data_IF_136587300630
#
_entry.id   IF_136587300630
#
_cell.length_a   1.000
_cell.length_b   1.000
_cell.length_c   1.000
_cell.angle_alpha   90.00
_cell.angle_beta   90.00
_cell.angle_gamma   90.00
#
_symmetry.space_group_name_H-M   'P 1'
#
loop_
_entity.id
_entity.type
_entity.pdbx_description
1 polymer ?
#
# COMPACT_ATOMS: atom_id res chain seq x y z
N UNK A 1 59.71 -33.78 -49.94
CA UNK A 1 59.43 -32.37 -50.73
C UNK A 1 58.60 -32.75 -51.75
N UNK A 2 57.17 -32.39 -51.43
CA UNK A 2 56.04 -32.62 -52.81
C UNK A 2 56.14 -31.18 -53.37
N UNK A 3 55.79 -31.07 -54.75
CA UNK A 3 55.76 -30.35 -55.35
C UNK A 3 54.28 -29.96 -55.56
N UNK A 4 53.94 -28.75 -55.20
CA UNK A 4 52.77 -27.75 -55.13
C UNK A 4 52.66 -27.45 -56.74
N UNK A 5 51.70 -28.30 -57.26
CA UNK A 5 51.41 -28.04 -58.99
C UNK A 5 49.80 -26.98 -58.37
N UNK A 6 50.57 -25.80 -58.84
CA UNK A 6 49.78 -24.75 -58.89
C UNK A 6 48.10 -24.95 -60.14
N UNK A 7 47.47 -25.13 -59.72
CA UNK A 7 46.27 -25.37 -60.83
C UNK A 7 45.72 -24.02 -60.46
N UNK A 8 45.47 -23.69 -61.86
CA UNK A 8 44.87 -22.07 -61.94
C UNK A 8 43.59 -22.35 -62.82
N UNK A 9 42.80 -21.49 -62.26
CA UNK A 9 41.52 -21.25 -63.42
C UNK A 9 41.29 -20.11 -64.40
N UNK A 10 41.37 -20.48 -65.52
CA UNK A 10 41.53 -18.95 -66.70
C UNK A 10 39.77 -19.20 -66.91
N UNK A 11 39.35 -17.93 -66.56
CA UNK A 11 38.04 -17.36 -67.12
C UNK A 11 38.75 -16.79 -68.13
N UNK A 12 38.29 -16.77 -69.93
CA UNK A 12 38.46 -16.15 -71.09
C UNK A 12 37.17 -15.41 -71.05
N UNK A 13 37.04 -14.40 -70.71
CA UNK A 13 35.92 -13.42 -71.31
C UNK A 13 35.88 -12.76 -72.84
N UNK A 14 35.26 -13.75 -73.77
CA UNK A 14 35.41 -13.44 -75.39
C UNK A 14 34.24 -12.28 -75.67
N UNK A 15 35.01 -10.89 -75.71
CA UNK A 15 33.81 -9.62 -76.23
C UNK A 15 33.53 -10.20 -77.98
N UNK A 16 32.28 -9.82 -78.69
CA UNK A 16 31.96 -9.81 -79.45
C UNK A 16 31.96 -9.04 -80.59
N UNK A 17 33.41 -8.30 -80.28
CA UNK A 17 34.17 -6.79 -81.27
C UNK A 17 35.54 -7.14 -81.45
N UNK A 18 36.07 -7.11 -82.42
CA UNK A 18 37.42 -7.58 -83.29
C UNK A 18 38.12 -6.43 -82.89
N UNK A 19 38.20 -5.44 -81.79
CA UNK A 19 38.97 -4.41 -81.34
C UNK A 19 39.39 -4.65 -80.18
N UNK A 20 38.98 -4.80 -79.54
CA UNK A 20 38.78 -5.16 -77.79
C UNK A 20 39.81 -5.79 -77.62
N UNK A 21 40.63 -5.97 -76.42
CA UNK A 21 41.53 -6.77 -75.97
C UNK A 21 41.12 -7.69 -75.03
N UNK A 22 41.46 -9.04 -75.29
CA UNK A 22 41.03 -10.26 -74.64
C UNK A 22 41.15 -9.98 -72.67
N UNK A 23 40.45 -10.14 -72.12
CA UNK A 23 40.59 -10.24 -70.29
C UNK A 23 40.30 -11.41 -70.38
N UNK A 24 41.92 -11.98 -69.97
CA UNK A 24 42.34 -13.25 -69.48
C UNK A 24 42.20 -12.85 -68.11
N UNK A 25 41.59 -13.36 -66.74
CA UNK A 25 41.41 -13.59 -65.46
C UNK A 25 42.08 -14.69 -65.10
N UNK A 26 43.52 -14.84 -65.19
CA UNK A 26 43.99 -16.01 -64.23
C UNK A 26 44.01 -16.10 -62.91
N UNK A 27 43.25 -16.77 -62.15
CA UNK A 27 42.19 -17.11 -60.58
C UNK A 27 43.23 -18.24 -59.99
N UNK A 28 44.12 -18.34 -59.20
CA UNK A 28 45.30 -19.47 -58.60
C UNK A 28 43.95 -19.73 -57.42
N UNK A 29 43.97 -21.09 -57.69
CA UNK A 29 42.67 -21.77 -56.62
C UNK A 29 43.10 -21.40 -55.31
N UNK A 30 44.38 -21.51 -54.52
CA UNK A 30 44.53 -20.58 -53.14
C UNK A 30 43.87 -19.30 -52.94
N UNK A 31 44.10 -18.37 -54.08
CA UNK A 31 43.32 -17.03 -54.01
C UNK A 31 41.42 -17.31 -54.03
N UNK A 32 41.02 -18.48 -54.92
CA UNK A 32 39.68 -18.24 -54.48
C UNK A 32 39.52 -19.10 -53.58
N UNK A 33 39.86 -20.20 -53.03
CA UNK A 33 39.70 -20.47 -51.54
C UNK A 33 39.59 -19.18 -50.14
N UNK A 34 40.73 -18.56 -50.30
CA UNK A 34 40.94 -17.47 -49.38
C UNK A 34 39.68 -16.64 -49.53
N UNK A 35 39.47 -16.44 -50.72
CA UNK A 35 38.45 -15.23 -51.06
C UNK A 35 37.05 -15.87 -50.73
N UNK A 36 36.48 -17.19 -50.56
CA UNK A 36 35.34 -17.57 -49.95
C UNK A 36 35.16 -18.06 -48.36
N UNK A 37 36.87 -18.23 -47.57
CA UNK A 37 37.11 -18.40 -46.57
C UNK A 37 36.41 -16.92 -46.11
N UNK A 38 37.18 -16.03 -46.60
CA UNK A 38 37.01 -14.19 -46.16
C UNK A 38 35.48 -13.74 -46.41
N UNK A 39 34.86 -14.43 -47.05
CA UNK A 39 33.49 -14.25 -47.31
C UNK A 39 32.81 -15.04 -45.99
N UNK A 40 32.95 -16.32 -45.61
CA UNK A 40 32.33 -16.85 -44.68
C UNK A 40 32.85 -16.10 -43.13
N UNK A 41 33.87 -15.84 -43.11
CA UNK A 41 34.86 -14.77 -41.90
C UNK A 41 33.55 -13.72 -41.74
N UNK A 42 33.35 -12.86 -42.61
CA UNK A 42 32.55 -11.64 -42.57
C UNK A 42 31.04 -12.05 -42.33
N UNK A 43 30.47 -13.30 -43.03
CA UNK A 43 29.09 -13.60 -42.47
C UNK A 43 28.88 -13.80 -41.41
N UNK A 44 29.80 -14.47 -41.29
CA UNK A 44 29.99 -14.78 -39.45
C UNK A 44 29.88 -13.86 -38.50
N UNK A 45 30.85 -12.70 -38.88
CA UNK A 45 30.94 -11.21 -38.30
C UNK A 45 29.84 -10.45 -38.32
N UNK A 46 28.98 -10.43 -39.66
CA UNK A 46 27.99 -9.50 -39.48
C UNK A 46 26.49 -10.74 -38.78
N UNK A 47 26.76 -12.03 -38.24
CA UNK A 47 25.64 -12.47 -37.51
C UNK A 47 26.06 -12.76 -36.42
N UNK A 48 27.31 -11.96 -35.95
CA UNK A 48 27.69 -11.95 -34.43
C UNK A 48 27.27 -10.79 -33.52
N UNK A 49 27.49 -9.43 -34.79
CA UNK A 49 26.65 -8.59 -34.52
C UNK A 49 24.97 -8.10 -34.63
N UNK A 50 24.77 -9.10 -35.06
CA UNK A 50 22.82 -9.18 -35.30
C UNK A 50 22.87 -10.12 -34.20
N UNK A 51 23.37 -10.58 -33.81
CA UNK A 51 22.92 -11.23 -32.60
C UNK A 51 23.20 -9.94 -31.59
N UNK A 52 24.41 -9.65 -30.81
CA UNK A 52 24.33 -8.74 -29.83
C UNK A 52 24.10 -7.45 -29.97
N UNK A 53 23.60 -6.96 -31.24
CA UNK A 53 22.20 -5.88 -31.24
C UNK A 53 20.77 -6.80 -30.76
N UNK A 54 20.60 -8.09 -31.28
CA UNK A 54 19.20 -8.14 -30.61
C UNK A 54 19.16 -8.59 -29.18
N UNK A 55 20.41 -9.07 -28.62
CA UNK A 55 20.63 -9.17 -26.80
C UNK A 55 20.37 -7.78 -26.64
N UNK A 56 21.16 -6.51 -26.62
CA UNK A 56 21.18 -5.56 -26.79
C UNK A 56 19.91 -5.17 -26.11
N UNK A 57 19.42 -5.07 -27.20
CA UNK A 57 17.73 -4.34 -27.40
C UNK A 57 16.87 -5.24 -26.52
N UNK A 58 16.60 -6.31 -26.36
CA UNK A 58 15.82 -7.22 -25.26
C UNK A 58 16.43 -7.12 -24.21
N UNK A 59 17.65 -6.94 -23.60
CA UNK A 59 17.77 -6.58 -22.26
C UNK A 59 17.58 -4.62 -22.04
N UNK A 60 17.47 -3.96 -22.85
CA UNK A 60 16.72 -2.41 -22.79
C UNK A 60 15.51 -2.89 -22.57
N UNK A 61 14.37 -3.69 -23.52
CA UNK A 61 13.09 -3.59 -23.13
C UNK A 61 12.75 -4.38 -21.73
N UNK A 62 13.59 -5.00 -21.37
CA UNK A 62 13.16 -5.61 -19.65
C UNK A 62 13.22 -4.53 -18.57
N UNK A 63 14.20 -3.46 -19.54
CA UNK A 63 14.11 -2.46 -18.22
C UNK A 63 13.12 -1.43 -18.14
N UNK A 64 12.67 -1.03 -19.25
CA UNK A 64 11.36 -0.45 -19.11
C UNK A 64 10.33 -1.37 -17.95
N UNK A 65 9.76 -2.39 -18.23
CA UNK A 65 9.18 -3.11 -17.80
C UNK A 65 9.39 -3.38 -16.45
N UNK A 66 10.71 -3.76 -16.10
CA UNK A 66 11.12 -3.63 -14.53
C UNK A 66 10.77 -2.28 -14.09
N UNK A 67 10.87 -0.98 -14.85
CA UNK A 67 10.30 0.48 -14.18
C UNK A 67 9.21 0.38 -14.00
N UNK A 68 8.38 0.25 -14.97
CA UNK A 68 7.09 0.04 -15.19
C UNK A 68 6.11 -0.51 -13.68
N UNK A 69 6.98 -2.29 -13.22
CA UNK A 69 6.25 -2.53 -12.01
C UNK A 69 6.87 -1.87 -11.22
N UNK A 70 7.99 -1.36 -10.88
CA UNK A 70 8.56 -0.28 -9.69
C UNK A 70 7.52 0.53 -9.62
N UNK A 71 7.28 1.37 -10.39
CA UNK A 71 6.20 2.17 -10.54
C UNK A 71 4.69 2.01 -10.25
N UNK A 72 3.99 0.53 -10.22
CA UNK A 72 2.91 -0.04 -10.22
C UNK A 72 3.08 -0.34 -8.54
N UNK A 73 4.39 -1.24 -8.53
CA UNK A 73 4.17 -1.54 -6.62
C UNK A 73 4.25 -0.27 -5.47
N UNK A 74 4.96 1.00 -6.11
CA UNK A 74 4.68 2.15 -5.58
C UNK A 74 3.88 2.65 -5.55
N UNK A 75 2.97 2.95 -6.51
CA UNK A 75 1.20 3.03 -6.49
C UNK A 75 0.43 2.23 -5.48
N UNK A 76 0.95 1.05 -5.53
CA UNK A 76 -0.05 0.29 -4.50
C UNK A 76 0.68 0.52 -2.76
N UNK A 77 1.93 0.23 -2.85
CA UNK A 77 2.59 0.74 -1.67
C UNK A 77 1.71 2.10 -0.95
N UNK A 78 1.68 3.21 -1.90
CA UNK A 78 0.71 4.10 -1.67
C UNK A 78 -0.32 4.31 -1.42
N UNK A 79 -1.42 3.35 -1.99
CA UNK A 79 -2.55 2.85 -1.58
C UNK A 79 -2.74 2.47 -0.55
N UNK A 80 -2.41 1.45 -0.31
CA UNK A 80 -2.63 1.03 1.25
C UNK A 80 -2.01 1.66 2.35
N UNK A 81 -1.03 2.70 2.21
CA UNK A 81 -0.80 3.65 3.05
C UNK A 81 -1.81 4.52 3.50
N UNK A 82 -2.44 5.11 2.62
CA UNK A 82 -3.82 6.20 2.57
C UNK A 82 -4.94 5.27 3.19
N UNK A 83 -5.23 4.14 2.78
CA UNK A 83 -6.23 3.22 3.27
C UNK A 83 -6.07 3.07 4.39
N UNK A 84 -4.26 2.67 5.51
CA UNK A 84 -4.18 2.54 6.50
C UNK A 84 -4.26 4.04 7.21
N UNK A 85 -3.95 4.83 7.33
CA UNK A 85 -3.80 5.94 7.49
C UNK A 85 -5.61 6.60 7.76
N UNK A 86 -6.25 6.60 7.17
CA UNK A 86 -7.76 6.44 6.85
C UNK A 86 -8.07 5.60 8.22
N UNK A 87 -7.91 4.50 8.16
CA UNK A 87 -8.48 3.43 9.44
C UNK A 87 -7.81 4.15 10.77
N UNK A 88 -6.69 4.53 10.61
CA UNK A 88 -6.08 4.55 12.26
C UNK A 88 -7.16 6.58 12.57
N UNK A 89 -7.06 7.04 11.83
CA UNK A 89 -7.99 8.15 11.78
C UNK A 89 -9.07 7.80 12.65
N UNK A 90 -10.34 7.09 12.02
CA UNK A 90 -11.45 6.26 11.88
C UNK A 90 -11.60 6.05 13.81
N UNK A 91 -10.19 5.13 13.95
CA UNK A 91 -10.00 4.62 15.47
C UNK A 91 -9.84 5.24 16.07
N UNK A 92 -9.35 6.97 16.16
CA UNK A 92 -8.80 7.97 16.85
C UNK A 92 -10.18 8.76 17.20
N UNK A 93 -11.74 8.67 16.08
CA UNK A 93 -12.90 9.31 16.35
C UNK A 93 -13.90 8.20 16.62
N UNK A 94 -13.41 7.21 16.63
CA UNK A 94 -14.44 5.76 17.59
C UNK A 94 -13.80 6.42 19.31
N UNK A 95 -12.12 6.21 19.50
CA UNK A 95 -11.98 6.50 21.10
C UNK A 95 -12.41 7.66 21.25
N UNK A 96 -12.26 8.78 20.91
CA UNK A 96 -12.78 10.06 20.84
C UNK A 96 -14.24 10.42 21.35
N UNK A 97 -15.22 9.36 20.68
CA UNK A 97 -16.99 9.03 20.79
C UNK A 97 -16.69 8.44 22.07
N UNK A 98 -16.56 7.19 22.10
CA UNK A 98 -16.91 6.49 22.94
C UNK A 98 -16.11 7.42 24.57
N UNK A 99 -14.98 8.22 25.07
CA UNK A 99 -14.45 8.88 25.70
C UNK A 99 -15.96 9.95 25.89
N UNK A 100 -16.45 10.69 25.24
CA UNK A 100 -17.36 11.65 25.20
C UNK A 100 -18.52 10.93 25.49
N UNK A 101 -19.01 9.88 25.76
CA UNK A 101 -20.40 8.98 26.23
C UNK A 101 -19.10 8.65 28.04
N UNK A 102 -18.52 7.96 28.09
CA UNK A 102 -17.97 7.88 29.64
C UNK A 102 -17.95 8.91 30.32
N UNK A 103 -17.53 10.72 29.74
CA UNK A 103 -17.61 11.56 30.31
C UNK A 103 -19.13 11.98 30.79
N UNK A 104 -20.52 11.94 30.08
CA UNK A 104 -21.38 12.50 29.90
C UNK A 104 -22.02 11.06 31.23
N UNK A 105 -21.60 10.04 31.35
CA UNK A 105 -21.49 8.81 32.40
C UNK A 105 -21.13 9.18 33.93
N UNK A 106 -20.14 10.45 33.60
CA UNK A 106 -19.36 10.13 34.83
C UNK A 106 -18.36 9.01 34.89
N UNK A 107 -17.79 8.48 34.36
CA UNK A 107 -16.44 7.46 33.94
C UNK A 107 -15.54 7.84 33.72
N UNK A 108 -14.92 7.09 34.35
CA UNK A 108 -13.23 7.73 33.90
C UNK A 108 -12.78 7.31 32.61
N UNK A 109 -12.37 8.13 31.87
CA UNK A 109 -11.94 8.45 30.28
C UNK A 109 -10.73 7.55 30.26
N UNK A 110 -10.00 6.56 29.29
CA UNK A 110 -8.84 6.05 29.15
C UNK A 110 -8.33 6.65 28.09
N UNK A 111 -7.57 7.51 28.71
CA UNK A 111 -6.44 8.19 28.22
C UNK A 111 -5.18 7.69 27.94
N UNK A 112 -4.92 6.62 28.35
CA UNK A 112 -3.69 5.70 28.48
C UNK A 112 -3.39 5.29 26.35
N UNK A 113 -4.56 4.81 25.64
CA UNK A 113 -4.24 4.33 24.48
C UNK A 113 -3.87 5.75 23.53
N UNK A 114 -4.40 6.77 23.78
CA UNK A 114 -4.33 7.53 22.68
C UNK A 114 -2.50 8.10 22.35
N UNK A 115 -1.91 7.34 23.48
CA UNK A 115 0.31 7.56 23.21
C UNK A 115 0.28 6.57 22.65
N UNK A 116 0.10 5.39 22.76
CA UNK A 116 0.06 4.14 21.80
C UNK A 116 0.24 4.23 20.43
N UNK A 117 -0.04 5.19 20.16
CA UNK A 117 -0.23 5.21 18.13
C UNK A 117 1.47 5.99 17.58
N UNK A 118 1.76 6.43 18.65
CA UNK A 118 3.36 7.12 18.36
C UNK A 118 4.29 6.26 18.89
N UNK A 119 3.88 4.92 18.92
CA UNK A 119 4.69 3.18 18.56
C UNK A 119 4.93 2.76 17.72
N UNK A 120 3.65 3.15 16.61
CA UNK A 120 3.61 1.99 16.14
C UNK A 120 4.27 2.77 14.71
N UNK A 121 4.92 3.95 14.93
CA UNK A 121 6.26 4.48 13.47
C UNK A 121 7.48 3.58 14.01
N UNK A 122 7.29 2.93 15.20
CA UNK A 122 8.99 2.47 15.01
C UNK A 122 9.21 0.92 14.70
N UNK A 123 7.97 0.61 14.73
CA UNK A 123 8.35 -1.25 13.89
C UNK A 123 8.13 -1.48 12.51
N UNK A 124 9.04 -0.87 11.88
CA UNK A 124 9.37 -0.98 10.41
C UNK A 124 9.17 -2.31 9.68
N UNK A 125 8.86 -3.12 10.26
CA UNK A 125 9.13 -5.02 9.91
C UNK A 125 7.87 -5.71 10.09
N UNK A 126 7.05 -4.97 10.99
CA UNK A 126 5.60 -5.91 10.99
C UNK A 126 5.03 -6.40 9.93
N UNK A 127 4.44 -7.33 9.37
CA UNK A 127 3.46 -7.52 7.80
C UNK A 127 2.54 -6.25 7.87
N UNK A 128 1.88 -6.62 7.44
CA UNK A 128 0.94 -5.26 6.48
C UNK A 128 -0.73 -6.15 7.36
N UNK A 129 -0.62 -7.51 6.88
CA UNK A 129 -1.77 -8.41 7.51
C UNK A 129 -1.98 -8.41 8.98
N UNK A 130 -0.87 -8.54 9.65
CA UNK A 130 -0.73 -8.64 11.39
C UNK A 130 -1.48 -7.03 11.67
N UNK A 131 -0.75 -6.07 10.57
CA UNK A 131 -1.19 -4.43 11.38
C UNK A 131 -2.93 -4.28 10.97
N UNK A 132 -3.24 -4.32 10.31
CA UNK A 132 -4.62 -4.26 9.76
C UNK A 132 -5.76 -5.14 10.66
N UNK A 133 -5.08 -6.68 10.90
CA UNK A 133 -5.65 -7.64 11.82
C UNK A 133 -5.47 -7.33 13.05
N UNK A 134 -4.89 -6.52 13.76
CA UNK A 134 -4.97 -5.78 14.66
C UNK A 134 -5.58 -4.59 15.46
N UNK A 135 -5.71 -3.65 13.67
CA UNK A 135 -6.65 -2.44 13.79
C UNK A 135 -7.99 -2.91 14.30
N UNK A 136 -8.44 -3.97 12.85
CA UNK A 136 -9.67 -4.72 13.29
C UNK A 136 -10.26 -5.25 14.15
N UNK A 137 -9.31 -5.81 14.94
CA UNK A 137 -9.54 -6.38 16.62
C UNK A 137 -9.93 -5.41 17.75
N UNK A 138 -9.22 -4.19 17.73
CA UNK A 138 -9.39 -2.68 18.34
C UNK A 138 -11.08 -2.23 18.03
N UNK A 139 -11.07 -2.06 16.15
CA UNK A 139 -12.45 -1.97 15.93
C UNK A 139 -13.93 -2.70 16.76
N UNK A 140 -13.64 -3.66 16.64
CA UNK A 140 -14.31 -4.42 17.25
C UNK A 140 -14.77 -4.41 18.85
N UNK A 141 -13.78 -4.20 19.69
CA UNK A 141 -13.71 -3.93 21.19
C UNK A 141 -14.22 -2.80 20.82
N UNK A 142 -14.11 -1.78 20.60
CA UNK A 142 -14.80 -0.24 20.72
C UNK A 142 -15.87 -0.38 20.58
N UNK A 143 -16.36 -0.72 19.26
CA UNK A 143 -17.91 -0.94 18.73
C UNK A 143 -18.76 -1.90 20.10
N UNK A 144 -18.06 -3.04 20.93
CA UNK A 144 -18.84 -3.77 21.76
C UNK A 144 -18.93 -2.86 23.02
N UNK A 145 -17.84 -1.93 23.51
CA UNK A 145 -17.50 -1.42 24.47
C UNK A 145 -18.76 -0.20 24.70
N UNK A 146 -18.71 0.68 23.05
CA UNK A 146 -19.20 1.61 22.96
C UNK A 146 -21.47 1.19 23.00
N UNK A 147 -21.53 -0.14 22.33
CA UNK A 147 -22.46 -0.73 22.58
C UNK A 147 -23.52 -0.99 24.10
N UNK A 148 -22.32 -1.35 24.83
CA UNK A 148 -22.69 -1.52 26.35
C UNK A 148 -22.93 -0.05 27.02
N UNK A 149 -21.63 0.85 26.64
CA UNK A 149 -22.02 2.07 27.49
C UNK A 149 -23.80 2.60 26.94
N UNK A 150 -23.81 2.31 25.49
CA UNK A 150 -25.11 2.85 25.09
C UNK A 150 -26.37 1.98 26.34
N UNK A 151 -26.42 0.99 26.38
CA UNK A 151 -27.11 0.53 27.54
C UNK A 151 -27.03 0.45 28.09
N UNK A 152 -26.37 0.52 28.88
CA UNK A 152 -25.87 1.51 30.50
C UNK A 152 -26.84 3.04 30.40
N UNK A 153 -26.15 3.84 29.27
CA UNK A 153 -26.42 4.73 29.30
C UNK A 153 -28.48 5.12 29.22
N UNK A 154 -29.03 3.98 28.52
CA UNK A 154 -30.57 3.83 28.40
C UNK A 154 -30.79 3.51 29.70
N UNK A 155 -30.56 2.30 30.75
CA UNK A 155 -30.95 1.96 31.83
C UNK A 155 -31.18 3.14 32.81
N UNK A 156 -30.01 3.62 32.74
CA UNK A 156 -29.53 4.92 33.66
C UNK A 156 -30.55 5.61 33.53
N UNK A 157 -30.74 6.73 32.33
CA UNK A 157 -31.74 7.47 31.62
C UNK A 157 -33.41 6.95 32.19
N UNK A 158 -33.73 5.67 31.84
CA UNK A 158 -34.59 4.68 32.12
C UNK A 158 -35.02 5.08 33.84
N UNK A 159 -34.47 5.12 34.44
CA UNK A 159 -34.33 4.88 36.19
C UNK A 159 -34.19 6.62 36.51
N UNK A 160 -33.79 7.56 35.71
CA UNK A 160 -33.96 8.54 36.27
C UNK A 160 -34.93 9.61 35.89
N UNK A 161 -35.67 8.72 34.73
CA UNK A 161 -37.00 9.63 34.25
C UNK A 161 -37.95 9.59 35.42
N UNK A 162 -38.12 8.49 36.27
CA UNK A 162 -38.85 8.08 37.01
C UNK A 162 -38.68 8.10 38.72
N UNK A 163 -37.40 9.11 38.68
CA UNK A 163 -36.85 9.91 39.73
C UNK A 163 -37.50 11.44 39.97
N UNK A 164 -38.57 11.84 40.79
CA UNK A 164 -38.79 12.95 40.64
C UNK A 164 -37.36 14.31 41.19
N UNK A 165 -36.61 14.93 40.62
CA UNK A 165 -35.79 15.64 40.87
C UNK A 165 -35.90 17.70 40.09
N UNK A 166 -37.22 17.87 40.42
CA UNK A 166 -37.67 19.17 40.11
C UNK A 166 -38.28 19.86 41.59
N UNK A 167 -38.70 20.95 41.40
CA UNK A 167 -40.27 21.57 42.39
C UNK A 167 -41.35 21.03 42.11
N UNK A 168 -41.99 20.42 43.11
CA UNK A 168 -43.33 19.78 42.38
C UNK A 168 -44.27 20.93 42.34
N UNK A 169 -43.99 22.03 43.28
CA UNK A 169 -44.93 23.36 43.41
C UNK A 169 -44.04 24.59 43.88
N UNK A 170 -44.19 25.58 43.25
CA UNK A 170 -43.75 26.96 43.66
C UNK A 170 -44.11 27.42 44.40
N UNK A 171 -44.06 27.69 45.85
CA UNK A 171 -44.81 28.41 47.12
C UNK A 171 -43.63 28.61 48.04
N UNK A 172 -44.78 29.33 49.63
CA UNK A 172 -43.65 29.16 50.22
C UNK A 172 -43.79 28.46 51.31
N UNK A 173 -42.10 27.88 51.48
CA UNK A 173 -42.43 26.63 52.45
C UNK A 173 -42.95 27.24 53.93
N UNK A 174 -43.56 26.56 54.23
CA UNK A 174 -44.36 26.59 55.54
C UNK A 174 -43.77 25.35 56.46
N UNK A 175 -43.11 24.57 56.44
CA UNK A 175 -42.47 23.59 57.35
C UNK A 175 -41.15 23.32 56.81
N UNK A 176 -40.45 23.27 57.22
CA UNK A 176 -38.70 22.76 56.56
C UNK A 176 -38.75 21.18 57.26
N UNK A 177 -38.01 20.44 56.61
CA UNK A 177 -37.15 18.96 57.07
C UNK A 177 -36.81 19.12 58.13
N UNK A 178 -37.12 18.50 59.42
CA UNK A 178 -36.23 18.04 60.75
C UNK A 178 -37.38 18.50 62.17
N UNK A 179 -36.87 18.94 63.11
CA UNK A 179 -37.57 18.95 64.17
C UNK A 179 -38.64 20.01 64.36
N UNK A 180 -40.20 19.74 63.80
CA UNK A 180 -41.19 21.19 64.73
C UNK A 180 -41.81 20.64 65.49
N UNK A 181 -42.54 21.91 65.90
CA UNK A 181 -43.07 21.99 66.86
C UNK A 181 -45.06 21.97 67.10
N UNK A 182 -45.03 22.35 65.79
CA UNK A 182 -46.68 22.62 65.05
C UNK A 182 -46.36 22.22 63.87
N UNK A 183 -47.60 21.22 63.35
CA UNK A 183 -48.84 20.93 63.72
C UNK A 183 -48.54 20.36 64.58
N UNK A 184 -47.88 19.20 64.86
CA UNK A 184 -47.46 18.31 66.09
C UNK A 184 -45.98 18.64 66.13
N UNK A 185 -45.71 17.82 66.97
CA UNK A 185 -43.86 18.06 67.85
C UNK A 185 -43.70 16.83 67.66
N UNK A 186 -42.53 16.66 66.92
CA UNK A 186 -41.79 15.78 66.09
C UNK A 186 -40.93 16.21 64.98
N UNK A 187 -40.26 14.88 64.30
CA UNK A 187 -39.43 14.83 62.98
C UNK A 187 -40.10 14.57 62.19
N UNK A 188 -40.03 15.70 61.46
CA UNK A 188 -40.57 16.10 60.11
C UNK A 188 -39.70 15.45 58.90
N UNK A 189 -40.07 14.43 58.26
CA UNK A 189 -39.32 13.72 56.97
C UNK A 189 -39.55 14.51 55.41
N UNK A 190 -39.83 15.69 55.70
CA UNK A 190 -40.43 16.26 54.03
C UNK A 190 -39.91 17.40 54.28
N UNK A 191 -40.71 18.64 53.50
CA UNK A 191 -41.30 20.04 53.16
C UNK A 191 -42.41 20.30 52.95
N UNK A 192 -43.44 21.13 53.49
CA UNK A 192 -44.37 21.89 53.42
C UNK A 192 -44.53 22.87 52.78
N UNK A 193 -45.17 23.17 51.66
CA UNK A 193 -44.75 24.10 50.82
C UNK A 193 -46.45 24.86 50.41
#
# INVERSE_FOLDING_TARGET
MEKNENKFFTIILIPHSPEDKTFVLKIPKKAAKMFAAGLITVLLFVLSLFIYSSYYVRRAASYEDIKQKLVLQDKQIKKFDDQTKLLDSRLEKLIYRENQIRKMLGLSTDTKELTLNNKVESVKDVPLEEKIKTINSKINEKEKSIKFLLSYAKAFRERFSHIPSIWPIYGQITSNFGYRIFPWRGFHSGIDI
#
